data_IF_423317075852
#
_entry.id   IF_423317075852
#
_cell.length_a   1.000
_cell.length_b   1.000
_cell.length_c   1.000
_cell.angle_alpha   90.00
_cell.angle_beta   90.00
_cell.angle_gamma   90.00
#
_symmetry.space_group_name_H-M   'P 1'
#
loop_
_entity.id
_entity.type
_entity.pdbx_description
1 polymer ?
#
# COMPACT_ATOMS: atom_id res chain seq x y z
N UNK A 1 11.44 -6.30 12.71
CA UNK A 1 12.38 -7.38 11.55
C UNK A 1 13.56 -6.75 11.93
N UNK A 2 14.49 -8.31 12.49
CA UNK A 2 15.67 -8.52 13.02
C UNK A 2 16.23 -8.07 11.39
N UNK A 3 16.09 -8.60 10.32
CA UNK A 3 16.94 -8.21 9.22
C UNK A 3 17.12 -6.41 8.99
N UNK A 4 16.25 -5.98 9.29
CA UNK A 4 16.14 -4.30 8.92
C UNK A 4 16.88 -3.91 10.24
N UNK A 5 17.10 -4.09 10.98
CA UNK A 5 18.21 -3.33 12.42
C UNK A 5 19.87 -3.53 11.76
N UNK A 6 20.18 -4.98 10.90
CA UNK A 6 21.40 -5.08 10.42
C UNK A 6 21.83 -4.42 9.21
N UNK A 7 20.74 -4.40 8.43
CA UNK A 7 20.76 -3.40 6.94
C UNK A 7 20.65 -1.93 6.68
N UNK A 8 19.10 -1.80 7.60
CA UNK A 8 19.21 0.44 7.82
C UNK A 8 20.46 0.82 7.60
N UNK A 9 21.21 1.03 9.29
CA UNK A 9 22.33 1.71 9.04
C UNK A 9 23.68 1.31 7.86
N UNK A 10 23.60 0.27 7.39
CA UNK A 10 24.43 -0.03 6.38
C UNK A 10 24.01 1.15 4.92
N UNK A 11 22.46 0.96 5.04
CA UNK A 11 21.99 1.30 3.58
C UNK A 11 20.66 2.23 3.39
N UNK A 12 20.98 3.33 4.57
CA UNK A 12 19.97 4.16 5.17
C UNK A 12 20.59 5.16 3.98
N UNK A 13 19.21 5.93 3.46
CA UNK A 13 19.44 7.00 2.66
C UNK A 13 19.15 7.91 3.41
N UNK A 14 19.15 9.79 3.47
CA UNK A 14 18.79 10.84 4.76
C UNK A 14 17.82 11.72 4.15
N UNK A 15 18.09 11.42 2.56
CA UNK A 15 17.05 12.44 2.02
C UNK A 15 17.04 11.21 0.68
N UNK A 16 15.96 11.85 0.10
CA UNK A 16 14.87 10.73 -0.99
C UNK A 16 15.83 11.14 -2.45
N UNK A 17 16.73 12.15 -2.61
CA UNK A 17 17.78 11.95 -3.82
C UNK A 17 18.77 11.32 -3.53
N UNK A 18 18.68 10.38 -2.68
CA UNK A 18 20.36 9.38 -2.38
C UNK A 18 19.65 8.83 -3.23
N UNK A 19 18.80 8.35 -3.17
CA UNK A 19 18.15 7.16 -3.74
C UNK A 19 18.52 6.78 -5.44
N UNK A 20 18.78 8.00 -6.21
CA UNK A 20 19.06 8.03 -7.21
C UNK A 20 20.68 7.46 -7.58
N UNK A 21 21.24 7.36 -6.41
CA UNK A 21 22.83 7.71 -6.40
C UNK A 21 23.55 6.72 -7.34
N UNK A 22 22.17 5.11 -6.43
CA UNK A 22 22.96 3.84 -7.13
C UNK A 22 21.92 3.21 -7.90
N UNK A 23 21.63 2.44 -8.37
CA UNK A 23 20.78 1.75 -9.07
C UNK A 23 19.86 0.63 -8.51
N UNK A 24 20.14 0.34 -7.10
CA UNK A 24 19.49 -0.52 -5.94
C UNK A 24 20.47 0.16 -4.81
N UNK A 25 19.73 -0.36 -3.58
CA UNK A 25 20.59 -1.08 -2.49
C UNK A 25 19.92 0.05 -1.45
N UNK A 26 19.22 1.36 -1.67
CA UNK A 26 19.31 2.02 -0.67
C UNK A 26 18.15 2.32 0.07
N UNK A 27 17.56 2.07 1.64
CA UNK A 27 16.93 2.23 1.96
C UNK A 27 16.34 3.58 2.57
N UNK A 28 15.30 4.42 2.47
CA UNK A 28 15.04 5.68 2.81
C UNK A 28 13.98 5.25 3.74
N UNK A 29 13.37 6.10 5.30
CA UNK A 29 12.32 6.20 5.96
C UNK A 29 11.74 7.26 5.66
N UNK A 30 10.69 7.19 4.98
CA UNK A 30 9.32 8.41 4.63
C UNK A 30 8.59 8.14 5.64
N UNK A 31 8.23 9.33 6.31
CA UNK A 31 6.85 9.32 7.32
C UNK A 31 5.53 9.70 6.57
N UNK A 32 4.84 8.68 5.93
CA UNK A 32 3.53 9.13 5.70
C UNK A 32 2.33 9.29 6.72
N UNK A 33 1.30 9.91 6.53
CA UNK A 33 0.08 9.62 7.21
C UNK A 33 -0.48 8.39 6.89
N UNK A 34 -0.78 7.86 8.63
CA UNK A 34 -2.09 6.80 7.85
C UNK A 34 -3.16 6.44 7.85
N UNK A 35 -3.67 5.81 7.09
CA UNK A 35 -4.69 5.86 6.49
C UNK A 35 -4.88 4.20 6.90
N UNK A 36 -6.33 4.47 7.91
CA UNK A 36 -6.44 3.03 8.15
C UNK A 36 -7.15 2.43 7.51
N UNK A 37 -6.56 1.65 5.84
CA UNK A 37 -7.22 1.04 5.11
C UNK A 37 -6.10 -0.35 5.27
N UNK A 38 -7.23 -1.54 4.61
CA UNK A 38 -5.91 -2.75 4.29
C UNK A 38 -7.05 -3.57 2.96
N UNK A 39 -6.32 -3.77 1.91
CA UNK A 39 -7.17 -4.66 0.91
C UNK A 39 -7.81 -5.73 1.27
N UNK A 40 -7.58 -6.29 2.78
CA UNK A 40 -8.45 -7.23 3.60
C UNK A 40 -9.64 -6.58 3.63
N UNK A 41 -9.92 -5.74 4.54
CA UNK A 41 -10.89 -4.81 4.80
C UNK A 41 -11.72 -4.35 3.87
N UNK A 42 -11.52 -3.98 2.51
CA UNK A 42 -11.67 -3.73 1.26
C UNK A 42 -12.78 -4.80 0.59
N UNK A 43 -11.93 -5.80 0.29
CA UNK A 43 -12.35 -6.74 -0.17
C UNK A 43 -13.83 -7.53 0.84
N UNK A 44 -13.64 -7.64 2.46
CA UNK A 44 -14.73 -7.82 3.40
C UNK A 44 -15.58 -6.77 3.05
N UNK A 45 -15.47 -5.43 2.68
CA UNK A 45 -16.33 -4.92 2.40
C UNK A 45 -17.60 -5.31 1.58
N UNK A 46 -17.06 -5.36 0.15
CA UNK A 46 -17.17 -5.76 -0.95
C UNK A 46 -18.04 -7.14 -1.01
N UNK A 47 -17.73 -7.71 -0.13
CA UNK A 47 -18.18 -9.31 0.12
C UNK A 47 -19.70 -9.30 0.79
N UNK A 48 -19.75 -8.09 1.87
CA UNK A 48 -20.84 -7.85 2.43
C UNK A 48 -21.82 -6.77 2.20
N UNK A 49 -21.48 -6.26 1.01
CA UNK A 49 -22.53 -5.36 0.00
C UNK A 49 -22.24 -4.26 0.85
N UNK A 50 -20.92 -3.82 1.67
CA UNK A 50 -21.01 -2.43 2.15
C UNK A 50 -20.09 -1.66 0.90
N UNK A 51 -19.96 -0.06 1.31
CA UNK A 51 -19.39 0.58 -0.25
C UNK A 51 -17.83 1.05 0.74
N UNK A 52 -16.78 0.62 0.18
CA UNK A 52 -15.49 1.08 0.57
C UNK A 52 -15.35 2.38 -0.19
N UNK A 53 -16.48 3.69 -0.47
CA UNK A 53 -16.27 4.63 -1.21
C UNK A 53 -15.08 5.47 -0.14
N UNK A 54 -14.53 5.96 -1.06
CA UNK A 54 -13.13 7.10 -0.80
C UNK A 54 -11.84 6.11 0.05
N UNK A 55 -12.11 4.96 0.24
CA UNK A 55 -10.53 4.04 0.75
C UNK A 55 -10.03 3.45 -0.64
N UNK A 56 -10.99 3.63 -2.34
CA UNK A 56 -10.04 3.91 -3.04
C UNK A 56 -10.58 4.45 -3.82
N UNK A 57 -9.76 4.37 -5.26
CA UNK A 57 -10.62 5.16 -6.28
C UNK A 57 -11.63 5.16 -7.11
N UNK A 58 -12.80 5.95 -7.38
CA UNK A 58 -13.77 5.60 -7.99
C UNK A 58 -13.76 4.81 -9.32
N UNK A 59 -12.94 4.82 -10.13
CA UNK A 59 -13.07 3.92 -11.35
C UNK A 59 -12.31 3.20 -11.07
N UNK A 60 -11.66 2.26 -9.60
CA UNK A 60 -11.37 0.98 -9.49
C UNK A 60 -12.35 0.36 -8.57
N UNK A 61 -14.03 0.90 -7.92
CA UNK A 61 -14.86 0.59 -7.68
C UNK A 61 -15.72 0.24 -9.03
N UNK A 62 -15.64 1.17 -9.93
CA UNK A 62 -16.18 0.72 -11.29
C UNK A 62 -16.22 -0.29 -12.23
N UNK A 63 -14.52 -0.61 -11.63
CA UNK A 63 -14.10 -1.81 -12.23
C UNK A 63 -14.58 -3.27 -11.26
N UNK A 64 -15.00 -2.78 -10.17
CA UNK A 64 -14.53 -4.39 -9.59
C UNK A 64 -16.10 -4.69 -9.63
N UNK A 65 -17.14 -3.58 -9.87
CA UNK A 65 -18.82 -4.01 -9.77
C UNK A 65 -19.04 -4.53 -11.31
N UNK A 66 -18.38 -3.56 -12.45
CA UNK A 66 -18.42 -3.94 -13.63
C UNK A 66 -18.16 -5.59 -13.81
N UNK A 67 -17.16 -6.33 -13.09
CA UNK A 67 -16.45 -7.53 -13.03
C UNK A 67 -17.01 -8.65 -12.73
N UNK A 68 -18.17 -8.34 -11.11
CA UNK A 68 -18.10 -8.92 -10.30
C UNK A 68 -17.42 -9.55 -9.44
N UNK A 69 -16.27 -8.59 -9.24
CA UNK A 69 -14.59 -9.63 -8.34
C UNK A 69 -15.36 -8.72 -6.63
N UNK A 70 -14.97 -10.11 -5.86
CA UNK A 70 -14.98 -10.08 -4.51
C UNK A 70 -16.55 -9.80 -4.12
N UNK A 71 -17.51 -10.24 -5.15
CA UNK A 71 -18.85 -10.20 -4.34
C UNK A 71 -18.91 -11.96 -3.91
N UNK A 72 -19.73 -12.43 -2.90
CA UNK A 72 -19.93 -13.31 -2.84
C UNK A 72 -20.83 -14.12 -3.54
N UNK A 73 -20.42 -15.51 -3.72
CA UNK A 73 -20.98 -16.58 -4.77
C UNK A 73 -22.36 -17.25 -3.80
#
# INVERSE_FOLDING_TARGET
LPWLLRELPKRQARVATELHHEKAGKIFLFTMPLLEISSTYIRWQLANQHSPRFLVPEVVLSYIHQHHLYERV
#
